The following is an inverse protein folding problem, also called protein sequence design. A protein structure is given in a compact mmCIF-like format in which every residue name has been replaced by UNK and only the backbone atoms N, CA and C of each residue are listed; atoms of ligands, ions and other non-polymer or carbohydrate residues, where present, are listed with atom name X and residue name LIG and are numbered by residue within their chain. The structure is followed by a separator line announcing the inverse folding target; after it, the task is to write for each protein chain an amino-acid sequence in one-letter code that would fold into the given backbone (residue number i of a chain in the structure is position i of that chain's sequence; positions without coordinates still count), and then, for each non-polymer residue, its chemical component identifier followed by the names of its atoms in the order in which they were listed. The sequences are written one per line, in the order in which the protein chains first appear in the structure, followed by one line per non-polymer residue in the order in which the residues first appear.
data_IF_515196422188
#
_entry.id   IF_515196422188
#
_cell.length_a   1.000
_cell.length_b   1.000
_cell.length_c   1.000
_cell.angle_alpha   90.00
_cell.angle_beta   90.00
_cell.angle_gamma   90.00
#
_symmetry.space_group_name_H-M   'P 1'
#
loop_
_entity.id
_entity.type
_entity.pdbx_description
1 polymer ?
#
# COMPACT_ATOMS: atom_id res chain seq x y z
N UNK A 1 52.75 -17.99 -13.98
CA UNK A 1 50.96 -18.50 -13.90
C UNK A 1 50.20 -18.81 -12.99
N UNK A 2 49.23 -17.67 -12.13
CA UNK A 2 48.53 -17.98 -11.20
C UNK A 2 47.74 -19.15 -11.91
N UNK A 3 47.74 -20.23 -11.26
CA UNK A 3 46.69 -21.35 -10.93
C UNK A 3 45.38 -20.46 -10.35
N UNK A 4 44.63 -19.59 -10.43
CA UNK A 4 43.25 -19.57 -9.83
C UNK A 4 42.28 -20.53 -9.57
N UNK A 5 42.00 -21.63 -8.92
CA UNK A 5 41.57 -23.00 -8.63
C UNK A 5 40.31 -22.46 -8.58
N UNK A 6 39.30 -23.08 -9.63
CA UNK A 6 38.02 -23.19 -9.89
C UNK A 6 37.03 -23.30 -8.49
N UNK A 7 38.17 -23.14 -7.16
CA UNK A 7 37.39 -22.98 -5.85
C UNK A 7 37.22 -21.45 -5.46
N UNK A 8 38.29 -20.81 -6.24
CA UNK A 8 37.76 -19.31 -5.91
C UNK A 8 37.64 -18.64 -6.61
N UNK A 9 36.92 -18.79 -8.11
CA UNK A 9 35.86 -18.70 -8.65
C UNK A 9 34.37 -18.64 -8.12
N UNK A 10 34.24 -19.60 -8.06
CA UNK A 10 33.09 -20.36 -7.31
C UNK A 10 32.45 -19.75 -6.10
N UNK A 11 33.75 -19.42 -5.23
CA UNK A 11 33.27 -18.16 -3.85
C UNK A 11 33.05 -16.70 -4.34
N UNK A 12 33.24 -16.25 -5.57
CA UNK A 12 33.41 -15.10 -6.01
C UNK A 12 31.63 -15.22 -6.33
N UNK A 13 31.26 -15.93 -7.07
CA UNK A 13 29.86 -16.34 -7.70
C UNK A 13 28.91 -15.91 -7.01
N UNK A 14 29.16 -17.24 -5.69
CA UNK A 14 28.39 -17.05 -4.35
C UNK A 14 28.67 -15.88 -3.84
N UNK A 15 29.28 -14.62 -3.83
CA UNK A 15 29.66 -13.81 -2.85
C UNK A 15 28.81 -12.57 -3.75
N UNK A 16 28.46 -12.63 -4.95
CA UNK A 16 27.76 -11.55 -5.78
C UNK A 16 26.26 -11.80 -5.77
N UNK A 17 25.85 -13.48 -5.49
CA UNK A 17 24.52 -13.38 -5.38
C UNK A 17 23.65 -13.13 -3.89
N UNK A 18 24.59 -12.28 -2.68
CA UNK A 18 24.08 -12.17 -1.62
C UNK A 18 23.74 -10.74 -1.75
N UNK A 19 24.26 -10.06 -3.34
CA UNK A 19 24.24 -8.39 -2.92
C UNK A 19 23.12 -8.04 -3.55
N UNK A 20 21.95 -9.12 -4.45
CA UNK A 20 20.96 -8.85 -5.19
C UNK A 20 19.60 -8.61 -4.21
N UNK A 21 19.79 -8.52 -2.88
CA UNK A 21 18.59 -8.90 -2.08
C UNK A 21 17.81 -7.59 -1.46
N UNK A 22 17.16 -6.69 -1.75
CA UNK A 22 16.23 -5.36 -1.00
C UNK A 22 16.59 -4.09 -1.28
N UNK A 23 16.70 -3.91 -2.65
CA UNK A 23 16.05 -2.80 -2.51
C UNK A 23 14.16 -2.41 -2.85
N UNK A 24 13.94 -2.43 -1.42
CA UNK A 24 12.59 -2.33 -1.29
C UNK A 24 12.39 -0.62 -1.68
N UNK A 25 11.18 -0.09 -2.94
CA UNK A 25 11.47 0.94 -3.09
C UNK A 25 11.17 2.19 -2.02
N UNK A 26 12.35 2.33 -1.38
CA UNK A 26 12.16 3.09 -0.36
C UNK A 26 11.10 4.74 -0.76
N UNK A 27 10.11 4.86 -0.36
CA UNK A 27 10.00 6.35 -0.60
C UNK A 27 10.70 7.18 0.33
N UNK A 28 11.19 8.09 -0.91
CA UNK A 28 12.09 9.48 -0.07
C UNK A 28 10.98 10.06 0.36
N UNK A 29 11.20 10.58 1.52
CA UNK A 29 10.79 11.54 2.63
C UNK A 29 10.63 13.54 1.54
N UNK A 30 9.29 13.79 1.70
CA UNK A 30 9.16 14.93 1.17
C UNK A 30 8.19 15.98 1.12
N UNK A 31 7.59 15.59 2.59
CA UNK A 31 6.68 15.85 3.06
C UNK A 31 5.34 15.77 2.89
N UNK A 32 4.45 15.83 3.72
CA UNK A 32 2.98 15.13 3.65
C UNK A 32 2.05 15.37 2.17
N UNK A 33 2.39 16.85 1.88
CA UNK A 33 1.72 17.15 0.99
C UNK A 33 2.34 16.62 -0.37
N UNK A 34 3.37 16.86 -0.50
CA UNK A 34 4.38 16.27 -1.80
C UNK A 34 4.07 14.50 -1.95
N UNK A 35 4.14 13.57 -0.91
CA UNK A 35 3.67 12.17 -0.29
C UNK A 35 2.42 11.85 -0.89
N UNK A 36 1.35 12.81 -0.67
CA UNK A 36 -0.22 12.85 -0.81
C UNK A 36 -0.39 12.63 -2.58
N UNK A 37 0.32 13.88 -3.31
CA UNK A 37 -0.01 14.05 -4.86
C UNK A 37 0.75 12.98 -5.59
N UNK A 38 2.16 12.17 -5.11
CA UNK A 38 2.55 10.93 -5.83
C UNK A 38 2.09 10.11 -5.93
N UNK A 39 0.78 10.05 -4.61
CA UNK A 39 0.07 8.95 -4.41
C UNK A 39 -0.86 8.90 -5.13
N UNK A 40 -2.10 10.13 -5.11
CA UNK A 40 -2.82 10.09 -5.66
C UNK A 40 -2.48 9.99 -7.26
N UNK A 41 -1.01 10.48 -7.95
CA UNK A 41 -0.76 11.03 -9.68
C UNK A 41 -0.60 9.03 -9.67
N UNK A 42 -0.28 8.39 -8.76
CA UNK A 42 -0.06 6.79 -9.14
C UNK A 42 -1.68 6.15 -9.00
N UNK A 43 -2.27 6.58 -7.95
CA UNK A 43 -3.42 5.71 -8.33
C UNK A 43 -4.30 6.54 -9.67
N UNK A 44 -4.46 8.09 -9.98
CA UNK A 44 -4.73 8.65 -11.27
C UNK A 44 -4.64 7.59 -12.39
N UNK A 45 -2.84 7.08 -12.10
CA UNK A 45 -2.50 6.55 -13.57
C UNK A 45 -2.71 4.50 -13.34
N UNK A 46 -3.24 4.47 -12.64
CA UNK A 46 -4.25 2.71 -12.11
C UNK A 46 -2.89 2.02 -11.80
N UNK A 47 -1.50 3.17 -11.20
CA UNK A 47 -0.61 1.77 -10.17
C UNK A 47 -1.17 2.43 -8.60
N UNK A 48 -2.06 1.27 -8.41
CA UNK A 48 -2.53 0.91 -7.11
C UNK A 48 -1.37 1.00 -5.94
N UNK A 49 -0.51 -0.34 -6.73
CA UNK A 49 0.34 -0.69 -5.88
C UNK A 49 1.53 0.48 -5.55
N UNK A 50 1.52 1.23 -6.22
CA UNK A 50 2.43 2.47 -6.10
C UNK A 50 1.74 3.65 -5.10
N UNK A 51 0.73 3.84 -5.32
CA UNK A 51 -0.43 4.14 -4.73
C UNK A 51 -0.29 4.07 -3.24
N UNK A 52 -0.33 2.92 -2.96
CA UNK A 52 -0.39 2.20 -1.88
C UNK A 52 0.41 2.58 -0.89
N UNK A 53 1.81 2.71 -1.24
CA UNK A 53 2.98 2.88 -1.16
C UNK A 53 3.36 4.23 -0.30
N UNK A 54 3.01 4.87 -1.05
CA UNK A 54 2.96 6.00 -1.29
C UNK A 54 2.24 6.66 0.12
N UNK A 55 0.76 6.15 -0.08
CA UNK A 55 -0.07 6.41 1.52
C UNK A 55 0.19 5.65 2.36
N UNK A 56 1.12 4.33 2.64
CA UNK A 56 1.54 3.96 3.61
C UNK A 56 2.55 4.89 3.97
N UNK A 57 3.19 5.05 3.15
CA UNK A 57 4.31 6.19 3.79
C UNK A 57 4.39 7.60 4.76
N UNK A 58 3.23 8.24 4.09
CA UNK A 58 2.40 9.03 4.32
C UNK A 58 1.66 8.97 5.80
N UNK A 59 0.99 8.04 5.85
CA UNK A 59 0.84 7.54 7.11
C UNK A 59 1.60 7.30 8.68
N UNK A 60 2.71 6.63 7.59
CA UNK A 60 3.87 6.12 8.86
C UNK A 60 4.74 7.59 9.24
N UNK A 61 4.81 8.37 8.62
CA UNK A 61 5.87 9.67 8.55
C UNK A 61 4.94 10.51 9.21
N UNK A 62 3.43 11.12 8.57
CA UNK A 62 3.24 12.32 9.14
C UNK A 62 1.58 12.07 9.58
N UNK A 63 1.22 10.78 10.57
CA UNK A 63 0.25 10.64 11.20
C UNK A 63 -1.08 11.23 11.40
N UNK A 64 -0.72 12.57 11.57
CA UNK A 64 -2.07 13.89 12.10
C UNK A 64 -1.90 14.54 11.14
N UNK A 65 -1.33 14.82 9.73
CA UNK A 65 -1.42 15.10 8.79
C UNK A 65 -2.70 15.12 8.12
N UNK A 66 -3.50 16.62 7.41
CA UNK A 66 -4.79 16.11 6.98
C UNK A 66 -4.79 15.15 5.98
N UNK A 67 -3.54 15.65 5.06
CA UNK A 67 -3.57 14.45 3.84
C UNK A 67 -3.12 13.14 4.26
N UNK A 68 -3.26 12.75 5.34
CA UNK A 68 -3.30 11.32 5.91
C UNK A 68 -4.32 10.77 6.10
N UNK A 69 -4.93 11.64 6.65
CA UNK A 69 -6.87 11.31 6.68
C UNK A 69 -7.00 11.29 5.18
N UNK A 70 -6.76 11.91 4.40
CA UNK A 70 -7.48 11.69 3.37
C UNK A 70 -6.74 10.75 2.71
N UNK A 71 -5.60 10.03 2.56
CA UNK A 71 -4.86 9.05 1.88
C UNK A 71 -5.54 7.84 2.96
N UNK A 72 -5.90 7.81 4.19
CA UNK A 72 -6.75 6.32 4.87
C UNK A 72 -7.76 6.15 4.03
N UNK A 73 -8.66 7.09 3.46
CA UNK A 73 -9.82 7.04 2.80
C UNK A 73 -9.62 6.52 1.54
N UNK A 74 -8.36 6.82 0.80
CA UNK A 74 -8.09 6.36 -0.54
C UNK A 74 -7.51 5.02 -0.33
N UNK A 75 -6.50 4.51 0.31
CA UNK A 75 -6.51 3.32 0.89
C UNK A 75 -7.46 1.91 0.97
N UNK A 76 -8.86 2.42 1.44
CA UNK A 76 -9.99 2.09 1.32
C UNK A 76 -10.20 1.45 -0.24
N UNK A 77 -10.51 2.14 -0.74
CA UNK A 77 -10.45 2.44 -2.57
C UNK A 77 -9.56 1.39 -2.95
N UNK A 78 -8.36 2.09 -2.38
CA UNK A 78 -7.16 1.29 -3.23
C UNK A 78 -7.12 -0.46 -3.46
N UNK A 79 -7.04 -0.42 -1.87
CA UNK A 79 -7.45 -2.31 -1.45
C UNK A 79 -8.34 -2.59 -2.40
N UNK A 80 -9.42 -2.33 -2.03
CA UNK A 80 -10.84 -3.09 -2.56
C UNK A 80 -10.48 -2.90 -4.29
N UNK A 81 -9.69 -2.23 -4.74
CA UNK A 81 -9.73 -1.90 -6.17
C UNK A 81 -8.27 -3.42 -6.28
N UNK A 82 -7.34 -3.05 -5.93
CA UNK A 82 -6.82 -4.63 -5.73
C UNK A 82 -7.06 -5.99 -5.66
N UNK A 83 -8.28 -6.02 -5.36
CA UNK A 83 -8.94 -7.50 -4.98
C UNK A 83 -8.50 -7.62 -3.92
N UNK A 84 -7.92 -6.86 -2.24
CA UNK A 84 -7.40 -7.18 -1.46
C UNK A 84 -8.92 -6.86 -0.44
N UNK A 85 -9.79 -7.47 0.07
CA UNK A 85 -10.77 -6.94 0.57
C UNK A 85 -10.73 -6.92 2.13
N UNK A 86 -10.06 -8.22 2.94
CA UNK A 86 -9.38 -8.44 3.87
C UNK A 86 -8.64 -6.74 4.42
N UNK A 87 -7.88 -6.36 3.62
CA UNK A 87 -7.31 -5.06 3.92
C UNK A 87 -8.07 -3.83 3.86
N UNK A 88 -8.92 -3.77 3.08
CA UNK A 88 -9.88 -2.63 2.86
C UNK A 88 -10.76 -2.55 3.78
N UNK A 89 -11.13 -3.66 4.66
CA UNK A 89 -11.94 -3.89 5.68
C UNK A 89 -11.47 -3.17 6.87
N UNK A 90 -9.78 -3.65 7.20
CA UNK A 90 -9.38 -2.91 8.13
C UNK A 90 -9.09 -2.38 7.93
N UNK A 91 -8.58 -1.10 7.09
CA UNK A 91 -8.62 0.03 6.67
C UNK A 91 -9.73 0.94 7.12
N UNK A 92 -10.56 0.25 6.27
CA UNK A 92 -12.40 1.09 6.43
C UNK A 92 -12.45 0.90 8.06
N UNK A 93 -12.04 -0.17 8.72
CA UNK A 93 -12.89 -0.22 10.26
C UNK A 93 -11.85 1.13 11.20
N UNK A 94 -10.20 0.94 10.66
CA UNK A 94 -9.41 2.03 11.52
C UNK A 94 -9.76 3.53 11.30
N UNK A 95 -9.93 3.54 10.01
CA UNK A 95 -10.89 5.13 9.62
C UNK A 95 -11.38 5.59 10.43
N UNK A 96 -12.34 4.69 10.82
CA UNK A 96 -13.75 4.63 11.58
C UNK A 96 -13.41 4.83 13.26
N UNK A 97 -12.60 3.99 13.60
CA UNK A 97 -12.48 4.34 14.95
C UNK A 97 -11.44 5.59 14.80
N UNK A 98 -10.32 5.85 14.07
CA UNK A 98 -9.29 7.68 14.35
C UNK A 98 -10.21 8.54 14.26
N UNK A 99 -11.46 8.43 13.40
CA UNK A 99 -12.22 9.53 12.40
C UNK A 99 -13.47 9.46 12.86
N UNK A 100 -14.05 9.35 14.18
CA UNK A 100 -15.67 9.30 14.44
C UNK A 100 -16.80 10.60 13.52
N UNK A 101 -15.87 11.63 13.95
CA UNK A 101 -16.44 12.77 12.96
C UNK A 101 -16.69 13.35 12.32
N UNK A 102 -15.60 12.64 10.95
CA UNK A 102 -14.93 13.38 10.09
C UNK A 102 -16.30 13.36 8.86
N UNK A 103 -16.40 14.03 7.82
CA UNK A 103 -16.71 14.58 7.39
C UNK A 103 -17.51 13.48 6.13
N UNK A 104 -16.48 12.71 5.89
CA UNK A 104 -16.61 11.65 4.64
C UNK A 104 -16.96 10.16 5.41
N UNK A 105 -17.16 10.30 6.69
CA UNK A 105 -17.58 8.66 7.20
C UNK A 105 -18.04 8.11 6.57
N UNK A 106 -19.56 8.80 6.04
CA UNK A 106 -20.25 8.16 5.34
C UNK A 106 -19.97 7.33 3.86
N UNK A 107 -18.79 7.69 3.30
CA UNK A 107 -17.97 7.15 2.38
C UNK A 107 -17.35 6.07 3.25
N UNK A 108 -16.86 6.02 4.07
CA UNK A 108 -16.00 4.77 4.71
C UNK A 108 -17.09 3.78 5.27
N UNK A 109 -18.26 4.02 5.40
CA UNK A 109 -19.52 2.97 5.82
C UNK A 109 -19.72 2.49 4.60
N UNK A 110 -20.46 3.24 3.18
CA UNK A 110 -20.66 2.96 1.89
C UNK A 110 -19.86 1.88 1.52
N UNK A 111 -18.48 1.69 1.68
CA UNK A 111 -17.33 1.42 0.94
C UNK A 111 -17.15 0.13 1.90
N UNK A 112 -17.00 -0.25 3.09
CA UNK A 112 -17.63 -1.36 3.93
C UNK A 112 -18.64 -2.24 3.73
N UNK A 113 -19.38 -1.66 3.17
CA UNK A 113 -21.09 -2.53 2.95
C UNK A 113 -20.62 -2.82 1.37
N UNK A 114 -20.41 -1.98 0.47
CA UNK A 114 -20.04 -2.89 -0.55
C UNK A 114 -19.07 -3.53 -1.06
N UNK A 115 -17.90 -3.66 -0.24
CA UNK A 115 -16.70 -4.70 0.05
C UNK A 115 -17.65 -6.21 0.72
N UNK A 116 -18.42 -6.36 1.57
CA UNK A 116 -19.77 -7.27 2.20
C UNK A 116 -20.11 -7.81 0.98
N UNK A 117 -20.45 -6.78 0.19
CA UNK A 117 -21.99 -7.05 -0.47
C UNK A 117 -21.19 -8.16 -1.48
N UNK A 118 -19.85 -7.42 -2.11
CA UNK A 118 -19.35 -8.18 -2.83
C UNK A 118 -18.38 -9.88 -2.99
N UNK A 119 -18.13 -10.24 -1.43
CA UNK A 119 -17.98 -10.89 -0.45
C UNK A 119 -19.01 -11.83 -0.29
N UNK A 120 -20.09 -11.59 -0.05
CA UNK A 120 -21.71 -12.33 -0.33
C UNK A 120 -21.28 -13.19 -1.14
N UNK A 121 -21.57 -14.77 -0.89
CA UNK A 121 -21.83 -15.67 -1.74
C UNK A 121 -22.87 -15.32 -2.76
N UNK A 122 -23.02 -15.69 -3.97
CA UNK A 122 -24.15 -15.33 -4.46
C UNK A 122 -25.55 -16.69 -4.44
N UNK A 123 -26.08 -15.86 -3.25
CA UNK A 123 -27.29 -16.51 -2.80
C UNK A 123 -28.61 -16.95 -4.30
N UNK A 124 -28.14 -16.29 -5.29
CA UNK A 124 -29.50 -16.42 -6.21
C UNK A 124 -28.98 -17.85 -7.44
N UNK A 125 -27.98 -18.67 -7.59
CA UNK A 125 -27.46 -19.71 -7.98
C UNK A 125 -27.81 -20.94 -7.37
N UNK A 126 -29.35 -20.67 -7.29
CA UNK A 126 -29.90 -22.07 -7.08
C UNK A 126 -31.61 -21.96 -8.30
#
# INVERSE_FOLDING_TARGET
MLRIGKTTLLLAVAAAALAGCNRGNVVEDQGPELLYQKGYTAMDASNYAGAIQYFNALAARYPFSPETRQAQLDLIYLYYRSLQPEQAIDAAEQFERENPTHERLDYCLYMRGLIYFDQAPNIIEK
#
